data_IF_804867062835
#
_entry.id   IF_804867062835
#
_cell.length_a   1.000
_cell.length_b   1.000
_cell.length_c   1.000
_cell.angle_alpha   90.00
_cell.angle_beta   90.00
_cell.angle_gamma   90.00
#
_symmetry.space_group_name_H-M   'P 1'
#
loop_
_entity.id
_entity.type
_entity.pdbx_description
1 polymer ?
#
# COMPACT_ATOMS: atom_id res chain seq x y z
N UNK A 1 -7.69 1.12 2.39
CA UNK A 1 -8.62 1.30 2.94
C UNK A 1 -8.85 2.15 4.42
N UNK A 2 -10.12 2.75 4.38
CA UNK A 2 -10.30 4.09 5.83
C UNK A 2 -11.18 3.68 6.85
N UNK A 3 -10.58 3.98 8.07
CA UNK A 3 -10.94 3.64 9.06
C UNK A 3 -12.79 3.28 9.35
N UNK A 4 -13.23 4.23 8.27
CA UNK A 4 -14.88 4.53 7.92
C UNK A 4 -15.34 2.72 7.56
N UNK A 5 -14.39 2.60 6.64
CA UNK A 5 -14.92 1.45 5.55
C UNK A 5 -14.22 0.06 6.54
N UNK A 6 -13.45 0.10 6.99
CA UNK A 6 -13.69 -1.11 7.71
C UNK A 6 -14.52 -1.48 8.94
N UNK A 7 -14.72 -0.22 9.52
CA UNK A 7 -16.17 -0.39 10.66
C UNK A 7 -17.27 -0.88 9.95
N UNK A 8 -17.45 -0.21 9.12
CA UNK A 8 -18.92 -0.70 7.98
C UNK A 8 -18.97 -2.01 7.63
N UNK A 9 -17.79 -2.93 7.79
CA UNK A 9 -17.26 -4.02 7.27
C UNK A 9 -17.54 -5.12 8.25
N UNK A 10 -16.62 -4.99 9.33
CA UNK A 10 -16.80 -5.89 10.09
C UNK A 10 -17.94 -6.21 10.64
N UNK A 11 -19.52 -5.65 11.05
CA UNK A 11 -20.10 -6.24 10.99
C UNK A 11 -20.96 -7.24 10.27
N UNK A 12 -20.42 -7.46 9.10
CA UNK A 12 -21.12 -8.11 7.59
C UNK A 12 -20.33 -9.22 8.00
N UNK A 13 -19.48 -9.55 8.56
CA UNK A 13 -18.33 -10.97 8.61
C UNK A 13 -18.77 -11.55 9.86
N UNK A 14 -18.62 -13.22 9.44
CA UNK A 14 -18.32 -14.11 10.22
C UNK A 14 -17.27 -14.06 11.41
N UNK A 15 -15.90 -13.78 10.39
CA UNK A 15 -15.10 -13.67 10.86
C UNK A 15 -14.00 -12.73 10.32
N UNK A 16 -12.59 -12.70 10.86
CA UNK A 16 -11.44 -11.54 10.36
C UNK A 16 -10.53 -12.08 9.96
N UNK A 17 -10.68 -12.62 8.78
CA UNK A 17 -9.18 -13.21 7.89
C UNK A 17 -8.46 -11.83 7.13
N UNK A 18 -6.86 -11.80 7.60
CA UNK A 18 -6.08 -11.31 6.58
C UNK A 18 -5.18 -12.19 5.76
N UNK A 19 -4.99 -11.60 4.78
CA UNK A 19 -4.07 -12.42 3.60
C UNK A 19 -3.29 -11.13 2.76
N UNK A 20 -2.31 -12.13 2.17
CA UNK A 20 -1.04 -11.38 1.79
C UNK A 20 -1.27 -11.41 0.01
N UNK A 21 -0.63 -10.27 -0.42
CA UNK A 21 -1.03 -10.40 -2.13
C UNK A 21 -0.54 -11.54 -2.48
N UNK A 22 0.59 -12.03 -1.75
CA UNK A 22 0.47 -13.61 -2.59
C UNK A 22 -0.60 -14.89 -2.36
N UNK A 23 -1.42 -14.75 -1.78
CA UNK A 23 -2.81 -15.49 -1.12
C UNK A 23 -2.14 -16.20 0.06
N UNK A 24 -1.21 -15.85 0.63
CA UNK A 24 -0.69 -16.66 1.88
C UNK A 24 -1.50 -15.83 3.25
N UNK A 25 -2.16 -16.45 3.96
CA UNK A 25 -2.97 -15.97 5.03
C UNK A 25 -2.40 -15.90 6.04
N UNK A 26 -2.56 -14.61 7.11
CA UNK A 26 -2.06 -14.16 8.50
C UNK A 26 -2.82 -15.63 9.25
N UNK A 27 -1.88 -16.05 10.16
CA UNK A 27 -2.31 -17.17 10.77
C UNK A 27 -3.88 -16.71 12.14
N UNK A 28 -4.70 -17.75 11.83
CA UNK A 28 -6.17 -17.20 12.90
C UNK A 28 -6.07 -16.78 14.05
N UNK A 29 -4.69 -17.29 14.70
CA UNK A 29 -4.42 -16.84 16.21
C UNK A 29 -3.63 -15.69 16.15
N UNK A 30 -3.90 -14.37 15.67
CA UNK A 30 -3.34 -13.04 15.25
C UNK A 30 -3.82 -12.67 16.48
N UNK A 31 -3.30 -11.51 17.32
CA UNK A 31 -3.71 -10.27 17.85
C UNK A 31 -3.95 -8.93 17.68
N UNK A 32 -4.63 -8.57 17.81
CA UNK A 32 -4.25 -6.67 17.64
C UNK A 32 -3.88 -6.11 18.50
N UNK A 33 -2.25 -5.97 19.07
CA UNK A 33 -2.00 -5.00 20.30
C UNK A 33 -2.02 -3.84 20.64
N UNK A 34 -1.95 -3.15 18.87
CA UNK A 34 -2.26 -2.02 19.21
C UNK A 34 -3.18 -1.47 18.18
N UNK A 35 -3.56 -0.51 17.90
CA UNK A 35 -4.17 0.58 17.45
C UNK A 35 -4.08 2.17 17.75
N UNK A 36 -3.23 2.45 16.45
CA UNK A 36 -2.97 3.98 17.06
C UNK A 36 -2.86 5.22 15.96
N UNK A 37 -2.33 6.49 15.76
CA UNK A 37 -2.14 7.16 14.76
C UNK A 37 -0.47 7.24 14.27
N UNK A 38 -0.12 6.99 13.29
CA UNK A 38 1.18 7.12 12.84
C UNK A 38 1.42 8.78 12.07
N UNK A 39 2.20 9.50 12.56
CA UNK A 39 2.34 10.96 11.79
C UNK A 39 4.25 10.95 11.43
N UNK A 40 4.54 11.37 10.42
CA UNK A 40 5.42 11.63 9.94
C UNK A 40 5.68 12.48 8.70
N UNK A 41 6.94 12.89 9.06
CA UNK A 41 7.27 14.36 8.66
C UNK A 41 8.23 13.61 7.34
N UNK A 42 8.32 13.71 6.17
CA UNK A 42 9.47 13.19 5.42
C UNK A 42 9.91 14.73 4.17
N UNK A 43 10.86 14.49 4.19
CA UNK A 43 11.87 15.77 2.68
C UNK A 43 12.37 14.61 1.72
N UNK A 44 12.09 15.16 0.77
CA UNK A 44 12.97 13.73 -0.27
C UNK A 44 13.73 14.78 -0.57
N UNK A 45 14.83 14.19 -1.28
CA UNK A 45 16.46 15.00 -2.12
C UNK A 45 16.14 15.96 -2.58
N UNK A 46 15.08 16.31 -3.49
CA UNK A 46 14.86 18.02 -3.89
C UNK A 46 14.32 18.88 -2.82
N UNK A 47 14.03 18.64 -1.73
CA UNK A 47 14.06 19.42 -0.41
C UNK A 47 12.47 19.42 -0.25
N UNK A 48 11.70 18.38 -0.89
CA UNK A 48 10.06 19.05 -0.66
C UNK A 48 9.55 18.17 1.05
N UNK A 49 8.81 18.99 1.45
CA UNK A 49 8.13 18.61 2.75
C UNK A 49 7.10 17.65 1.82
N UNK A 50 6.55 16.70 2.49
CA UNK A 50 5.40 15.26 2.57
C UNK A 50 4.88 15.33 4.06
N UNK A 51 3.67 15.90 4.21
CA UNK A 51 3.48 14.51 5.93
C UNK A 51 2.52 13.61 5.43
N UNK A 52 2.62 12.55 6.51
CA UNK A 52 1.73 11.89 6.45
C UNK A 52 1.39 11.65 7.55
N UNK A 53 0.17 10.97 7.47
CA UNK A 53 -0.95 10.73 8.53
C UNK A 53 -1.83 9.44 8.40
N UNK A 54 -1.38 7.96 8.95
CA UNK A 54 -2.36 7.00 9.34
C UNK A 54 -2.70 6.33 10.26
N UNK A 55 -3.66 5.49 10.66
CA UNK A 55 -3.85 4.94 11.36
C UNK A 55 -3.07 3.65 11.36
N UNK A 56 -2.20 3.03 12.47
CA UNK A 56 -1.87 2.04 12.45
C UNK A 56 -2.18 1.06 12.98
N UNK A 57 -2.61 -0.54 12.79
CA UNK A 57 -3.02 -1.35 13.68
C UNK A 57 -1.56 -2.54 13.41
N UNK A 58 -1.40 -2.48 14.67
CA UNK A 58 -0.56 -3.62 14.68
C UNK A 58 -0.94 -5.22 15.03
N UNK A 59 -0.59 -5.91 14.00
CA UNK A 59 -0.54 -7.74 14.25
C UNK A 59 0.21 -8.29 14.84
N UNK A 60 0.19 -9.13 15.59
CA UNK A 60 1.29 -10.22 16.33
C UNK A 60 0.69 -11.51 16.24
N UNK A 61 1.44 -12.48 15.66
CA UNK A 61 1.34 -13.75 16.06
C UNK A 61 1.29 -14.01 17.45
N UNK A 62 0.98 -15.13 18.14
CA UNK A 62 0.80 -15.26 19.36
C UNK A 62 0.45 -17.15 19.66
N UNK A 63 1.74 -17.67 19.96
CA UNK A 63 1.31 -19.00 20.29
C UNK A 63 0.29 -19.71 20.89
N UNK A 64 -1.22 -18.76 20.88
CA UNK A 64 -2.11 -19.13 21.28
C UNK A 64 -3.35 -19.73 20.39
N UNK A 65 -2.96 -20.73 20.24
CA UNK A 65 -4.46 -21.59 18.95
C UNK A 65 -5.98 -21.39 19.48
N UNK A 66 -6.31 -21.08 20.66
CA UNK A 66 -6.97 -21.22 20.76
C UNK A 66 -8.46 -19.49 20.75
N UNK A 67 -7.37 -18.69 20.46
CA UNK A 67 -8.16 -17.39 20.18
C UNK A 67 -8.15 -16.66 18.63
N UNK A 68 -9.46 -17.08 18.52
CA UNK A 68 -9.79 -16.11 17.35
C UNK A 68 -10.14 -15.19 17.45
N UNK A 69 -9.72 -14.19 16.61
CA UNK A 69 -10.38 -12.67 16.99
C UNK A 69 -11.47 -12.27 16.04
N UNK A 70 -12.68 -12.63 16.70
CA UNK A 70 -13.96 -12.04 16.57
C UNK A 70 -14.32 -10.61 15.84
N UNK A 71 -15.07 -10.35 14.74
CA UNK A 71 -15.28 -9.24 14.18
C UNK A 71 -15.54 -8.17 14.89
N UNK A 72 -16.93 -8.39 16.09
CA UNK A 72 -17.21 -7.18 17.05
C UNK A 72 -16.06 -7.26 18.30
N UNK A 73 -15.12 -8.14 18.49
CA UNK A 73 -14.04 -7.49 19.27
C UNK A 73 -13.08 -6.95 18.46
N UNK A 74 -12.65 -6.57 17.03
CA UNK A 74 -11.95 -5.58 16.59
C UNK A 74 -12.57 -4.16 16.49
N UNK A 75 -14.33 -4.58 15.89
CA UNK A 75 -14.89 -3.03 15.73
C UNK A 75 -14.81 -2.25 16.95
N UNK A 76 -14.98 -3.22 18.03
CA UNK A 76 -14.77 -2.40 20.07
C UNK A 76 -13.65 -1.62 19.58
N UNK A 77 -12.62 -2.48 19.68
CA UNK A 77 -10.75 -2.22 19.73
C UNK A 77 -10.65 -0.69 18.79
N UNK A 78 -11.22 -0.68 17.70
CA UNK A 78 -10.96 0.19 16.75
C UNK A 78 -11.74 1.45 17.60
N UNK A 79 -13.25 1.37 17.69
CA UNK A 79 -13.82 2.56 18.59
C UNK A 79 -13.55 3.15 19.98
N UNK A 80 -13.03 1.86 20.48
CA UNK A 80 -12.49 2.67 21.25
C UNK A 80 -10.99 2.85 21.59
N UNK A 81 -10.01 2.60 20.56
CA UNK A 81 -9.01 3.93 19.74
C UNK A 81 -9.41 5.12 19.23
N UNK A 82 -10.67 5.10 18.16
CA UNK A 82 -11.20 6.08 18.03
C UNK A 82 -11.89 7.07 19.20
N UNK A 83 -12.42 6.93 20.17
CA UNK A 83 -13.04 7.81 21.00
C UNK A 83 -11.89 8.29 22.34
N UNK A 84 -10.74 7.25 22.13
CA UNK A 84 -9.88 7.61 23.26
C UNK A 84 -8.68 8.52 22.41
N UNK A 85 -8.00 8.17 21.48
CA UNK A 85 -7.11 8.57 20.55
C UNK A 85 -7.75 9.90 19.39
N UNK A 86 -8.82 10.16 19.81
CA UNK A 86 -9.78 10.94 18.84
C UNK A 86 -9.41 11.14 17.41
N UNK A 87 -9.06 9.57 16.71
CA UNK A 87 -8.58 9.40 15.22
C UNK A 87 -9.87 9.87 13.90
N UNK A 88 -9.05 10.67 13.30
CA UNK A 88 -10.10 11.01 12.04
C UNK A 88 -10.24 9.79 10.95
N UNK A 89 -11.02 9.80 10.22
CA UNK A 89 -11.23 8.88 9.10
C UNK A 89 -10.04 8.75 8.67
N UNK A 90 -8.89 8.60 8.45
CA UNK A 90 -7.60 8.17 7.93
C UNK A 90 -7.52 6.82 7.19
N UNK A 91 -6.66 7.10 6.32
CA UNK A 91 -6.36 5.36 5.86
C UNK A 91 -5.63 4.60 6.56
N UNK A 92 -5.76 2.83 6.64
CA UNK A 92 -4.76 2.30 7.81
C UNK A 92 -4.05 1.60 7.07
N UNK A 93 -2.69 1.95 8.27
CA UNK A 93 -1.60 1.03 7.25
C UNK A 93 -1.64 0.15 8.83
N UNK A 94 -1.00 -1.16 8.21
CA UNK A 94 -1.15 -2.56 9.05
C UNK A 94 0.40 -3.29 9.45
N UNK A 95 0.97 -2.79 10.39
CA UNK A 95 2.22 -3.98 11.22
C UNK A 95 1.86 -5.30 10.87
N UNK A 96 2.95 -5.74 10.21
CA UNK A 96 2.68 -7.59 10.53
C UNK A 96 4.05 -7.67 10.70
N UNK A 97 4.31 -8.75 11.34
CA UNK A 97 5.82 -9.26 11.85
C UNK A 97 5.49 -10.63 11.15
N UNK A 98 6.86 -11.03 9.90
CA UNK A 98 7.66 -12.24 9.47
C UNK A 98 8.76 -11.93 10.12
N UNK A 99 9.64 -12.21 9.25
CA UNK A 99 11.03 -11.98 9.81
C UNK A 99 11.34 -10.88 10.02
N UNK A 100 10.84 -9.71 9.38
CA UNK A 100 10.68 -8.39 9.96
C UNK A 100 9.49 -7.67 10.02
N UNK A 101 9.19 -6.19 11.35
CA UNK A 101 8.31 -5.52 10.44
C UNK A 101 7.75 -5.17 9.58
N UNK A 102 6.83 -5.75 8.64
CA UNK A 102 6.50 -5.13 7.32
C UNK A 102 5.32 -4.09 7.69
N UNK A 103 5.34 -3.11 6.97
CA UNK A 103 4.00 -2.31 6.61
C UNK A 103 3.59 -2.45 5.54
N UNK A 104 2.06 -1.95 5.60
CA UNK A 104 1.27 -2.65 4.85
C UNK A 104 -0.17 -1.59 4.38
N UNK A 105 -0.74 -1.43 2.95
CA UNK A 105 -1.97 -1.04 3.06
C UNK A 105 -2.98 -2.48 3.42
N UNK A 106 -4.05 -1.27 3.60
CA UNK A 106 -5.36 -2.95 3.58
C UNK A 106 -6.16 -2.60 2.94
N UNK A 107 -6.48 -3.30 2.36
CA UNK A 107 -7.81 -3.36 0.93
C UNK A 107 -8.58 -4.80 1.76
N UNK A 108 -10.37 -4.76 1.12
CA UNK A 108 -11.10 -5.55 1.30
C UNK A 108 -11.43 -6.06 -0.18
N UNK A 109 -11.31 -7.34 -0.42
CA UNK A 109 -11.73 -8.26 -1.75
C UNK A 109 -12.81 -8.48 -1.66
N UNK A 110 -13.94 -8.25 -1.09
CA UNK A 110 -15.44 -9.08 -0.65
C UNK A 110 -15.40 -10.31 0.60
N UNK A 111 -13.96 -10.88 0.86
CA UNK A 111 -14.04 -11.87 1.49
C UNK A 111 -13.12 -11.47 2.52
N UNK A 112 -11.71 -11.12 2.30
CA UNK A 112 -10.89 -11.00 3.45
C UNK A 112 -9.92 -9.97 3.07
N UNK A 113 -9.72 -9.34 3.92
CA UNK A 113 -8.83 -8.52 4.28
C UNK A 113 -7.05 -8.26 3.59
N UNK A 114 -6.70 -7.96 2.69
CA UNK A 114 -5.58 -7.59 1.41
C UNK A 114 -4.54 -6.70 2.47
N UNK A 115 -3.15 -7.78 2.88
CA UNK A 115 -2.18 -6.93 3.38
C UNK A 115 -1.71 -6.66 2.03
N UNK A 116 -1.48 -5.03 1.71
CA UNK A 116 -0.90 -4.39 0.57
C UNK A 116 0.20 -4.18 0.87
N UNK A 117 1.54 -4.76 0.29
CA UNK A 117 2.71 -4.33 0.23
C UNK A 117 3.43 -2.95 0.46
N UNK A 118 3.45 -2.48 1.02
CA UNK A 118 4.03 -0.86 0.81
C UNK A 118 5.64 -0.99 -0.12
N UNK A 119 5.87 -0.40 -1.36
CA UNK A 119 7.29 -0.22 -1.82
C UNK A 119 7.67 1.37 -1.53
N UNK A 120 8.71 1.37 -1.64
CA UNK A 120 9.11 3.04 -1.44
C UNK A 120 10.31 3.54 -2.90
N UNK A 121 10.09 4.47 -2.84
CA UNK A 121 9.90 5.39 -4.35
C UNK A 121 10.55 6.52 -3.90
N UNK A 122 11.77 6.85 -5.08
CA UNK A 122 12.71 8.02 -5.00
C UNK A 122 11.36 9.27 -5.60
N UNK A 123 11.33 9.91 -4.78
CA UNK A 123 10.43 11.01 -5.62
C UNK A 123 10.66 12.49 -6.15
N UNK A 124 11.99 12.33 -5.86
CA UNK A 124 13.19 13.56 -6.36
C UNK A 124 13.93 12.73 -7.73
N UNK A 125 13.37 12.04 -8.86
CA UNK A 125 14.35 11.31 -9.60
C UNK A 125 14.91 11.96 -10.18
N UNK A 126 14.85 13.28 -10.93
CA UNK A 126 15.44 14.28 -11.42
C UNK A 126 16.45 14.92 -10.68
N UNK A 127 16.54 14.79 -9.38
CA UNK A 127 17.35 15.41 -8.19
C UNK A 127 18.85 14.19 -7.77
N UNK A 128 18.46 13.33 -8.45
CA UNK A 128 18.48 11.93 -7.68
C UNK A 128 19.61 11.63 -9.37
N UNK A 129 19.48 11.87 -10.29
CA UNK A 129 19.89 11.74 -12.10
C UNK A 129 19.43 10.26 -12.21
N UNK A 130 18.31 9.71 -11.87
CA UNK A 130 17.33 8.59 -11.80
C UNK A 130 16.84 8.68 -13.64
N UNK A 131 17.18 8.09 -14.37
CA UNK A 131 16.47 8.11 -15.87
C UNK A 131 14.92 7.72 -15.73
N UNK A 132 14.10 8.88 -15.77
CA UNK A 132 12.67 8.87 -15.94
C UNK A 132 12.54 7.84 -17.24
N UNK A 133 11.91 6.66 -16.86
CA UNK A 133 11.10 6.02 -17.35
C UNK A 133 10.76 6.44 -19.24
N UNK A 134 11.37 5.97 -19.61
CA UNK A 134 11.38 6.48 -21.25
C UNK A 134 10.28 5.87 -21.84
N UNK A 135 9.20 6.82 -21.96
CA UNK A 135 8.12 6.57 -22.37
C UNK A 135 7.88 5.26 -23.85
N UNK A 136 7.68 3.98 -24.11
CA UNK A 136 7.36 3.25 -24.78
C UNK A 136 7.31 3.82 -26.06
N UNK A 137 7.64 4.60 -27.14
CA UNK A 137 7.03 5.33 -28.15
C UNK A 137 7.40 3.68 -29.17
N UNK A 138 6.05 3.48 -29.54
CA UNK A 138 6.07 2.56 -30.75
C UNK A 138 6.59 3.01 -31.61
N UNK A 139 7.70 2.92 -32.23
CA UNK A 139 8.76 3.05 -33.49
C UNK A 139 8.35 2.90 -34.67
N UNK A 140 7.11 2.68 -35.25
CA UNK A 140 6.48 2.09 -36.08
C UNK A 140 5.57 3.75 -36.41
N UNK A 141 5.80 4.73 -35.87
CA UNK A 141 5.54 5.67 -36.25
C UNK A 141 6.46 6.85 -37.07
N UNK A 142 7.71 6.79 -36.92
CA UNK A 142 8.81 6.96 -37.57
C UNK A 142 9.22 7.04 -38.95
N UNK A 143 8.23 6.43 -39.65
CA UNK A 143 8.53 6.05 -41.13
C UNK A 143 6.80 6.48 -41.79
N UNK A 144 6.40 7.92 -41.43
CA UNK A 144 5.53 8.84 -42.55
C UNK A 144 6.10 9.97 -43.25
N UNK A 145 6.91 10.08 -43.79
CA UNK A 145 6.99 10.54 -44.90
C UNK A 145 7.95 12.45 -44.61
N UNK A 146 9.36 12.35 -44.61
CA UNK A 146 9.74 13.10 -45.63
C UNK A 146 10.64 12.85 -46.85
N UNK A 147 10.76 12.79 -48.37
CA UNK A 147 11.20 12.29 -49.16
C UNK A 147 12.73 12.23 -49.49
N UNK A 148 13.31 11.75 -48.86
CA UNK A 148 14.62 11.58 -50.29
C UNK A 148 15.01 10.17 -50.75
N UNK A 149 14.21 9.86 -51.78
CA UNK A 149 14.95 8.51 -52.83
C UNK A 149 15.82 8.89 -53.23
N UNK A 150 17.14 8.24 -52.63
CA UNK A 150 18.33 8.12 -53.60
C UNK A 150 18.17 7.28 -54.74
N UNK A 151 18.01 7.55 -55.43
CA UNK A 151 18.04 6.70 -56.72
C UNK A 151 19.44 5.86 -57.12
N UNK A 152 19.74 5.10 -57.22
CA UNK A 152 20.92 4.03 -57.58
C UNK A 152 21.82 4.99 -58.79
N UNK A 153 21.46 5.70 -59.39
CA UNK A 153 22.39 6.61 -60.30
C UNK A 153 23.08 7.66 -59.89
N UNK A 154 22.13 8.28 -59.05
CA UNK A 154 22.63 10.01 -58.20
C UNK A 154 23.66 10.27 -57.88
N UNK A 155 24.75 9.65 -58.23
CA UNK A 155 26.10 9.94 -57.45
C UNK A 155 26.67 10.64 -56.30
N UNK A 156 26.13 10.28 -54.98
CA UNK A 156 25.97 11.75 -54.45
C UNK A 156 26.85 10.77 -53.11
N UNK A 157 28.48 10.85 -53.36
CA UNK A 157 29.30 10.81 -52.18
C UNK A 157 29.09 10.49 -50.84
#
# INVERSE_FOLDING_TARGET
MKLSDIKSILPTLENVEFQLENGTFVPEHFHVTEVGISTKDFIDCGGVIRHEKVVNFQLWNADDFEHRLKPAKLLHIISLSEEKLKIENLDIEVEYQSDTIGRYDLEFNGKNFVLKAKTTACLAQDACGIPSEKQKINFTQLHTDSGNSCSPDSGCC
#
